data_IF_376719359939
#
_entry.id   IF_376719359939
#
_cell.length_a   1.000
_cell.length_b   1.000
_cell.length_c   1.000
_cell.angle_alpha   90.00
_cell.angle_beta   90.00
_cell.angle_gamma   90.00
#
_symmetry.space_group_name_H-M   'P 1'
#
loop_
_entity.id
_entity.type
_entity.pdbx_description
1 polymer ?
#
# COMPACT_ATOMS: atom_id res chain seq x y z
N UNK A 1 26.65 -6.71 -19.48
CA UNK A 1 25.07 -7.61 -18.56
C UNK A 1 24.09 -6.54 -19.08
N UNK A 2 23.06 -6.77 -20.32
CA UNK A 2 22.56 -6.12 -21.02
C UNK A 2 21.36 -5.68 -20.48
N UNK A 3 20.81 -4.28 -19.89
CA UNK A 3 19.94 -4.15 -19.15
C UNK A 3 18.63 -4.49 -19.91
N UNK A 4 18.29 -4.22 -21.48
CA UNK A 4 17.46 -3.89 -22.09
C UNK A 4 16.59 -5.63 -21.93
N UNK A 5 17.30 -6.79 -21.88
CA UNK A 5 16.50 -7.67 -21.94
C UNK A 5 15.45 -8.42 -20.84
N UNK A 6 15.87 -7.49 -19.46
CA UNK A 6 15.10 -7.69 -18.49
C UNK A 6 13.54 -6.43 -18.17
N UNK A 7 13.80 -5.80 -19.44
CA UNK A 7 12.86 -4.86 -19.09
C UNK A 7 11.99 -5.54 -20.03
N UNK A 8 12.11 -5.96 -21.11
CA UNK A 8 11.32 -6.44 -22.49
C UNK A 8 10.55 -7.84 -21.81
N UNK A 9 11.76 -8.44 -21.36
CA UNK A 9 10.86 -9.65 -20.57
C UNK A 9 9.49 -9.32 -19.43
N UNK A 10 10.14 -8.44 -18.81
CA UNK A 10 9.35 -7.90 -17.65
C UNK A 10 7.73 -7.22 -18.19
N UNK A 11 7.71 -6.31 -19.39
CA UNK A 11 6.73 -5.83 -19.94
C UNK A 11 5.53 -6.85 -20.66
N UNK A 12 6.55 -7.99 -21.07
CA UNK A 12 5.86 -9.48 -21.73
C UNK A 12 5.04 -10.11 -20.69
N UNK A 13 5.90 -10.23 -19.65
CA UNK A 13 5.27 -11.05 -18.10
C UNK A 13 3.71 -10.18 -17.67
N UNK A 14 3.79 -8.84 -17.82
CA UNK A 14 3.02 -7.87 -17.12
C UNK A 14 1.78 -7.69 -18.38
N UNK A 15 2.20 -8.00 -19.78
CA UNK A 15 0.95 -7.98 -20.39
C UNK A 15 -0.15 -9.03 -20.29
N UNK A 16 0.05 -9.89 -19.72
CA UNK A 16 -0.59 -11.32 -19.48
C UNK A 16 -0.84 -11.86 -18.32
N UNK A 17 -0.71 -10.74 -17.22
CA UNK A 17 -0.78 -10.81 -16.26
C UNK A 17 -2.40 -10.58 -15.63
N UNK A 18 -3.15 -11.11 -14.95
CA UNK A 18 -4.17 -10.42 -14.34
C UNK A 18 -4.12 -9.64 -13.21
N UNK A 19 -3.10 -9.94 -12.31
CA UNK A 19 -2.82 -8.46 -11.17
C UNK A 19 -1.54 -8.44 -11.50
N UNK A 20 -1.64 -7.07 -11.21
CA UNK A 20 0.06 -6.62 -10.89
C UNK A 20 -0.06 -6.15 -9.96
N UNK A 21 1.18 -6.24 -8.95
CA UNK A 21 1.71 -6.08 -7.38
C UNK A 21 2.79 -5.27 -7.74
N UNK A 22 2.80 -4.01 -7.43
CA UNK A 22 4.11 -2.95 -7.59
C UNK A 22 4.12 -3.16 -6.04
N UNK A 23 5.71 -3.34 -5.42
CA UNK A 23 6.23 -3.53 -4.39
C UNK A 23 6.91 -2.30 -4.05
N UNK A 24 7.33 -1.49 -2.72
CA UNK A 24 7.46 -0.58 -2.00
C UNK A 24 8.62 -0.23 -3.06
N UNK A 25 8.57 1.47 -3.65
CA UNK A 25 9.95 2.06 -4.38
C UNK A 25 10.66 2.73 -3.43
N UNK A 26 12.12 2.58 -3.70
CA UNK A 26 13.31 2.88 -2.64
C UNK A 26 13.19 4.35 -2.07
N UNK A 27 13.26 4.83 -3.37
CA UNK A 27 13.27 6.18 -2.93
C UNK A 27 12.10 7.46 -3.42
N UNK A 28 11.28 7.99 -2.33
CA UNK A 28 9.98 8.59 -2.47
C UNK A 28 10.06 10.13 -3.20
N UNK A 29 11.42 10.70 -2.60
CA UNK A 29 11.62 11.88 -3.79
C UNK A 29 12.27 11.69 -5.17
N UNK A 30 12.67 10.45 -5.61
CA UNK A 30 12.93 10.27 -7.06
C UNK A 30 11.32 9.59 -7.84
N UNK A 31 11.94 10.14 -9.19
CA UNK A 31 11.02 9.76 -10.10
C UNK A 31 11.16 7.94 -10.56
N UNK A 32 10.29 7.33 -10.19
CA UNK A 32 10.16 6.13 -11.12
C UNK A 32 10.40 5.96 -12.53
N UNK A 33 11.30 5.05 -12.81
CA UNK A 33 12.43 5.21 -14.53
C UNK A 33 10.41 5.29 -15.34
N UNK A 34 10.86 5.83 -16.52
CA UNK A 34 9.43 6.01 -17.42
C UNK A 34 9.20 4.88 -17.81
N UNK A 35 10.13 3.65 -18.46
CA UNK A 35 9.32 2.58 -18.71
C UNK A 35 8.86 1.47 -17.78
N UNK A 36 9.14 2.11 -16.14
CA UNK A 36 8.34 1.02 -15.19
C UNK A 36 7.00 1.49 -15.14
N UNK A 37 6.94 3.15 -15.26
CA UNK A 37 5.30 3.37 -15.19
C UNK A 37 4.82 3.36 -16.83
N UNK A 38 5.52 3.30 -18.10
CA UNK A 38 5.12 2.93 -19.07
C UNK A 38 4.39 1.15 -18.63
N UNK A 39 5.16 0.58 -18.02
CA UNK A 39 4.93 -0.81 -17.91
C UNK A 39 3.62 -0.72 -17.11
N UNK A 40 3.55 -0.77 -16.24
CA UNK A 40 2.36 -0.78 -15.64
C UNK A 40 1.13 0.18 -15.28
N UNK A 41 1.37 1.09 -16.32
CA UNK A 41 0.16 1.53 -17.31
C UNK A 41 -0.53 0.72 -18.30
N UNK A 42 0.24 0.41 -19.30
CA UNK A 42 -0.03 -0.91 -20.45
C UNK A 42 -0.81 -1.91 -20.22
N UNK A 43 -0.37 -2.37 -18.47
CA UNK A 43 -0.57 -3.71 -17.75
C UNK A 43 -2.14 -2.90 -17.36
N UNK A 44 -2.07 -2.16 -16.81
CA UNK A 44 -3.76 -2.30 -16.97
C UNK A 44 -4.59 -1.29 -17.69
N UNK A 45 -3.89 -0.82 -18.89
CA UNK A 45 -5.22 -0.63 -19.92
C UNK A 45 -5.20 -1.94 -20.53
N UNK A 46 -4.52 -3.84 -20.69
CA UNK A 46 -4.92 -4.37 -20.96
C UNK A 46 -5.88 -5.01 -20.41
N UNK A 47 -6.44 -4.51 -19.03
CA UNK A 47 -7.58 -4.83 -18.03
C UNK A 47 -6.99 -5.62 -16.54
N UNK A 48 -5.43 -5.88 -16.62
CA UNK A 48 -5.17 -5.61 -15.33
C UNK A 48 -5.54 -5.29 -14.29
N UNK A 49 -6.20 -6.03 -12.97
CA UNK A 49 -5.84 -5.28 -11.44
C UNK A 49 -4.48 -4.87 -11.19
N UNK A 50 -4.14 -3.68 -10.94
CA UNK A 50 -2.72 -3.38 -10.12
C UNK A 50 -3.18 -2.79 -8.37
N UNK A 51 -1.97 -3.26 -8.02
CA UNK A 51 -1.86 -3.06 -6.54
C UNK A 51 -0.32 -2.73 -6.11
N UNK A 52 -0.91 -1.65 -5.59
CA UNK A 52 0.74 -0.99 -4.69
C UNK A 52 1.07 -1.17 -3.18
N UNK A 53 1.96 -2.16 -2.83
CA UNK A 53 2.36 -1.94 -1.71
C UNK A 53 3.53 -0.96 -0.98
N UNK A 54 2.75 -0.21 -0.50
CA UNK A 54 3.59 1.36 0.56
C UNK A 54 3.83 2.37 -0.08
N UNK A 55 5.40 2.59 -0.82
CA UNK A 55 5.96 3.42 -1.60
C UNK A 55 5.45 3.08 -2.96
N UNK A 56 5.39 1.78 -3.25
CA UNK A 56 4.66 1.04 -4.34
C UNK A 56 3.63 2.37 -5.51
N UNK A 57 2.90 2.75 -4.12
CA UNK A 57 1.93 4.19 -4.70
C UNK A 57 2.33 4.93 -5.37
N UNK A 58 3.68 5.54 -5.72
CA UNK A 58 4.71 6.58 -6.31
C UNK A 58 4.34 6.39 -7.49
N UNK A 59 4.71 4.82 -7.74
CA UNK A 59 4.49 4.43 -8.94
C UNK A 59 3.42 4.36 -10.13
N UNK A 60 2.09 3.94 -9.35
CA UNK A 60 0.89 4.35 -9.82
C UNK A 60 0.59 5.44 -9.98
N UNK A 61 0.88 6.54 -9.18
CA UNK A 61 0.49 8.05 -8.85
C UNK A 61 1.26 8.78 -10.39
N UNK A 62 2.60 8.23 -10.48
CA UNK A 62 3.58 8.41 -12.02
C UNK A 62 2.68 7.61 -12.63
N UNK A 63 1.92 6.61 -12.66
CA UNK A 63 1.30 6.01 -14.08
C UNK A 63 0.23 6.55 -14.56
N UNK A 64 -0.44 7.60 -13.69
CA UNK A 64 -1.57 8.58 -13.40
C UNK A 64 -2.96 7.46 -13.05
N UNK A 65 -2.47 6.04 -12.75
CA UNK A 65 -3.63 5.23 -12.12
C UNK A 65 -4.47 5.93 -11.00
N UNK A 66 -3.86 6.91 -10.17
CA UNK A 66 -4.31 7.48 -8.98
C UNK A 66 -4.86 8.73 -9.44
N UNK A 67 -5.21 9.36 -10.20
CA UNK A 67 -5.66 10.71 -10.49
C UNK A 67 -7.24 10.83 -10.36
N UNK A 68 -7.89 11.45 -9.41
CA UNK A 68 -9.22 11.38 -8.97
C UNK A 68 -9.40 10.46 -8.34
N UNK A 69 -8.54 9.76 -8.01
CA UNK A 69 -8.83 8.42 -6.78
C UNK A 69 -8.66 8.90 -5.25
N UNK A 70 -9.31 8.10 -4.08
CA UNK A 70 -8.71 7.93 -2.56
C UNK A 70 -7.75 6.84 -2.99
N UNK A 71 -6.29 7.26 -2.29
CA UNK A 71 -5.17 6.11 -2.13
C UNK A 71 -4.86 6.07 -0.83
N UNK A 72 -3.72 5.34 0.02
CA UNK A 72 -2.87 5.25 0.93
C UNK A 72 -1.88 5.07 0.73
N UNK A 73 -0.49 4.86 1.04
CA UNK A 73 0.82 4.93 1.39
C UNK A 73 0.73 4.52 2.96
N UNK A 74 2.52 4.22 3.00
CA UNK A 74 2.53 4.27 4.43
C UNK A 74 2.73 6.11 4.87
N UNK A 75 1.91 6.06 6.21
CA UNK A 75 1.77 7.23 6.63
C UNK A 75 2.79 8.52 6.41
N UNK A 76 4.40 8.08 6.58
CA UNK A 76 5.41 8.72 6.80
C UNK A 76 6.09 9.40 5.25
N UNK A 77 4.96 8.84 4.31
CA UNK A 77 5.22 8.90 3.06
C UNK A 77 3.81 10.19 2.78
N UNK A 78 2.85 9.46 3.33
CA UNK A 78 1.66 10.19 2.41
C UNK A 78 1.90 11.66 2.22
N UNK A 79 2.48 12.92 3.40
CA UNK A 79 1.97 13.99 2.65
C UNK A 79 2.94 14.31 1.92
N UNK A 80 4.56 13.57 1.10
CA UNK A 80 5.26 13.65 0.25
C UNK A 80 4.67 13.27 -1.23
N UNK A 81 3.42 11.86 -1.07
CA UNK A 81 2.60 11.46 -2.20
C UNK A 81 1.82 12.68 -2.43
N UNK A 82 0.92 13.18 -1.51
CA UNK A 82 0.06 14.27 -1.86
C UNK A 82 0.38 15.61 -2.26
N UNK A 83 1.75 15.62 -2.11
CA UNK A 83 2.17 17.44 -2.57
C UNK A 83 2.76 16.79 -4.44
N UNK A 84 3.09 15.45 -4.11
CA UNK A 84 4.06 15.49 -6.09
C UNK A 84 2.86 15.27 -6.95
N UNK A 85 1.47 14.72 -6.16
CA UNK A 85 0.57 14.31 -6.85
C UNK A 85 -1.15 14.67 -6.51
N UNK A 86 -0.93 16.04 -6.64
CA UNK A 86 -2.09 16.76 -6.10
C UNK A 86 -3.48 16.31 -6.26
N UNK A 87 -4.03 15.31 -7.60
CA UNK A 87 -4.75 15.25 -8.31
C UNK A 87 -5.37 13.49 -7.19
N UNK A 88 -4.44 13.19 -6.16
CA UNK A 88 -4.58 12.22 -5.58
C UNK A 88 -5.02 12.42 -4.34
N UNK A 89 -6.42 11.77 -3.83
CA UNK A 89 -6.76 11.96 -2.19
C UNK A 89 -5.96 10.98 -1.11
N UNK A 90 -5.03 11.70 -1.15
CA UNK A 90 -3.79 10.67 -0.28
C UNK A 90 -4.74 10.40 1.48
N UNK A 91 -4.89 9.46 1.88
CA UNK A 91 -5.62 9.12 2.94
C UNK A 91 -4.52 8.15 4.06
N UNK A 92 -3.69 9.28 4.95
CA UNK A 92 -2.88 8.67 5.57
C UNK A 92 -3.48 7.91 7.12
N UNK A 93 -4.57 7.42 6.95
CA UNK A 93 -5.42 7.05 8.36
C UNK A 93 -5.77 5.33 8.00
N UNK A 94 -5.46 5.02 6.74
CA UNK A 94 -6.15 3.66 6.22
C UNK A 94 -5.13 2.89 5.84
N UNK A 95 -5.19 1.31 6.03
CA UNK A 95 -4.49 0.05 5.71
C UNK A 95 -4.65 0.00 4.75
N UNK A 96 -5.59 -0.18 3.58
CA UNK A 96 -5.45 -0.31 2.38
C UNK A 96 -7.16 0.38 1.59
N UNK A 97 -6.60 0.65 0.52
CA UNK A 97 -8.13 1.44 -0.75
C UNK A 97 -7.98 0.78 -1.57
N UNK A 98 -9.73 0.18 -2.02
CA UNK A 98 -9.45 -0.74 -2.83
C UNK A 98 -10.59 0.14 -3.75
N UNK A 99 -10.04 0.63 -5.04
CA UNK A 99 -10.96 1.37 -6.04
C UNK A 99 -11.52 0.22 -7.25
N UNK A 100 -11.32 -0.74 -6.74
CA UNK A 100 -11.93 -2.17 -8.15
C UNK A 100 -10.43 -2.98 -8.98
N UNK A 101 -10.32 -2.49 -9.61
CA UNK A 101 -8.82 -2.22 -10.62
C UNK A 101 -7.63 -1.69 -10.23
N UNK A 102 -8.16 -0.30 -9.13
CA UNK A 102 -6.58 0.02 -8.28
C UNK A 102 -6.41 0.17 -6.74
N UNK A 103 -5.70 -0.48 -6.48
CA UNK A 103 -5.31 -0.58 -4.95
C UNK A 103 -3.83 -0.29 -4.68
N UNK A 104 -4.11 0.15 -2.95
CA UNK A 104 -3.10 0.41 -2.21
C UNK A 104 -3.47 0.04 -1.23
N UNK A 105 -1.96 -0.20 -0.96
CA UNK A 105 -2.00 -0.52 0.93
C UNK A 105 -0.89 0.21 1.22
N UNK A 106 -0.66 0.66 2.95
CA UNK A 106 0.28 1.55 3.65
C UNK A 106 1.28 0.32 4.03
N UNK A 107 2.15 0.56 4.86
CA UNK A 107 2.79 -0.25 5.40
C UNK A 107 2.57 -1.85 6.39
N UNK A 108 4.05 -2.26 5.79
CA UNK A 108 4.38 -3.64 5.68
C UNK A 108 3.33 -4.54 6.15
N UNK A 109 2.54 -4.54 7.23
CA UNK A 109 1.72 -5.04 8.01
C UNK A 109 0.43 -4.87 7.46
N UNK A 110 0.55 -3.64 6.59
CA UNK A 110 -1.55 -3.24 6.24
C UNK A 110 -1.01 -3.91 4.28
N UNK A 111 0.29 -4.02 3.77
CA UNK A 111 0.30 -4.52 2.84
C UNK A 111 0.29 -6.71 2.53
N UNK A 112 0.32 -7.05 4.15
CA UNK A 112 0.03 -8.41 4.43
C UNK A 112 -1.59 -8.12 4.21
N UNK A 113 -2.48 -7.47 4.89
CA UNK A 113 -3.65 -7.49 4.80
C UNK A 113 -4.61 -7.05 3.24
N UNK A 114 -3.64 -6.29 2.52
CA UNK A 114 -3.85 -6.40 1.46
C UNK A 114 -4.07 -7.14 0.29
N UNK A 115 -2.78 -8.47 0.44
CA UNK A 115 -2.76 -9.47 -0.05
C UNK A 115 -3.90 -10.64 0.55
N UNK A 116 -4.16 -10.36 1.23
CA UNK A 116 -4.99 -11.39 1.95
C UNK A 116 -6.64 -10.73 1.33
N UNK A 117 -6.39 -9.86 1.24
CA UNK A 117 -8.17 -9.06 0.61
C UNK A 117 -8.35 -9.56 -0.61
N UNK A 118 -6.81 -9.45 -1.56
CA UNK A 118 -7.10 -9.81 -2.82
C UNK A 118 -7.52 -11.46 -3.00
N UNK A 119 -6.89 -12.19 -2.26
CA UNK A 119 -6.89 -13.68 -1.75
C UNK A 119 -8.01 -14.11 -1.35
N UNK A 120 -9.02 -13.08 -0.60
CA UNK A 120 -10.83 -13.25 -0.37
C UNK A 120 -11.46 -12.85 -1.51
N UNK A 121 -11.23 -12.16 -2.43
CA UNK A 121 -11.81 -11.31 -3.48
C UNK A 121 -11.72 -12.63 -4.45
N UNK A 122 -10.86 -13.17 -5.17
CA UNK A 122 -10.14 -14.32 -6.05
C UNK A 122 -11.05 -15.55 -5.36
N UNK A 123 -10.79 -15.79 -4.28
CA UNK A 123 -10.43 -17.39 -3.98
C UNK A 123 -11.48 -17.61 -3.05
N UNK A 124 -12.44 -16.28 -2.33
CA UNK A 124 -13.07 -16.63 -0.88
C UNK A 124 -12.56 -16.44 0.24
N UNK A 125 -13.44 -16.16 1.37
CA UNK A 125 -12.81 -15.89 2.57
C UNK A 125 -12.72 -17.05 3.31
N UNK A 126 -12.66 -18.33 3.15
CA UNK A 126 -12.57 -19.62 3.46
C UNK A 126 -11.22 -20.15 2.92
N UNK A 127 -10.45 -19.63 1.93
CA UNK A 127 -9.51 -19.58 1.07
C UNK A 127 -8.22 -18.30 2.33
N UNK A 128 -8.55 -17.23 2.23
CA UNK A 128 -7.92 -16.41 2.90
C UNK A 128 -7.49 -16.59 4.13
N UNK A 129 -8.47 -17.05 5.03
CA UNK A 129 -8.44 -17.53 6.53
C UNK A 129 -7.11 -18.25 6.90
N UNK A 130 -7.55 -19.51 5.22
CA UNK A 130 -6.75 -20.64 5.54
C UNK A 130 -5.24 -19.91 5.44
N UNK A 131 -5.10 -19.28 4.59
CA UNK A 131 -3.64 -18.49 4.36
C UNK A 131 -3.18 -18.12 5.80
N UNK A 132 -3.96 -16.92 6.31
CA UNK A 132 -4.08 -16.38 7.52
C UNK A 132 -3.72 -16.69 8.86
N UNK A 133 -3.80 -18.01 8.75
CA UNK A 133 -3.24 -18.74 10.06
C UNK A 133 -2.11 -19.66 9.46
N UNK A 134 -1.90 -20.02 8.35
CA UNK A 134 -0.77 -20.51 8.40
C UNK A 134 0.67 -19.09 7.93
N UNK A 135 0.18 -18.14 7.71
CA UNK A 135 1.68 -16.80 7.81
C UNK A 135 1.36 -16.59 9.52
N UNK A 136 0.34 -17.42 10.35
CA UNK A 136 0.49 -16.38 11.94
C UNK A 136 0.55 -15.02 12.04
N UNK A 137 -0.80 -14.77 10.64
CA UNK A 137 -1.43 -13.52 11.05
C UNK A 137 -2.43 -13.49 11.08
N UNK A 138 -3.48 -12.09 12.05
CA UNK A 138 -4.57 -12.16 12.47
C UNK A 138 -5.74 -12.38 11.03
N UNK A 139 -6.66 -12.81 11.03
CA UNK A 139 -7.80 -12.71 10.10
C UNK A 139 -7.57 -11.27 9.58
N UNK A 140 -8.01 -11.38 8.19
CA UNK A 140 -7.88 -10.00 7.54
C UNK A 140 -8.46 -9.16 8.12
N UNK A 141 -7.59 -7.62 8.41
CA UNK A 141 -8.28 -6.59 9.22
C UNK A 141 -8.95 -5.86 7.77
N UNK A 142 -10.34 -4.99 8.14
CA UNK A 142 -10.70 -4.07 7.26
C UNK A 142 -9.55 -2.98 6.43
N UNK A 143 -10.12 -2.50 5.53
CA UNK A 143 -9.10 -1.47 4.70
C UNK A 143 -9.01 -0.26 5.46
N UNK A 144 -10.30 0.02 5.97
CA UNK A 144 -10.67 1.15 6.25
C UNK A 144 -9.89 1.60 8.52
N UNK A 145 -9.56 0.53 8.65
CA UNK A 145 -8.62 0.38 10.15
C UNK A 145 -7.89 1.27 10.12
N UNK A 146 -7.75 2.22 11.05
CA UNK A 146 -6.34 3.15 11.35
C UNK A 146 -4.88 1.90 11.21
N UNK A 147 -4.21 2.91 10.53
CA UNK A 147 -2.64 2.71 10.52
C UNK A 147 -2.36 3.44 12.18
N UNK A 148 -1.23 2.57 13.03
CA UNK A 148 -0.40 3.25 13.64
C UNK A 148 0.45 4.14 13.48
N UNK A 149 -0.63 5.67 13.40
CA UNK A 149 0.03 7.05 13.38
C UNK A 149 0.65 7.59 14.89
N UNK A 150 1.12 7.65 14.93
CA UNK A 150 1.91 8.45 16.32
C UNK A 150 0.46 9.83 16.28
N UNK A 151 -0.16 10.28 16.73
CA UNK A 151 -0.68 11.12 17.44
C UNK A 151 -0.19 11.51 18.59
N UNK A 152 0.06 12.72 19.06
CA UNK A 152 1.37 12.81 20.55
C UNK A 152 0.59 12.78 20.90
N UNK A 153 1.00 11.66 22.47
CA UNK A 153 0.18 11.43 23.53
C UNK A 153 0.31 13.04 24.14
N UNK A 154 -1.10 13.24 24.77
CA UNK A 154 -0.91 14.44 25.89
C UNK A 154 0.24 13.73 26.53
N UNK A 155 1.14 15.24 26.88
CA UNK A 155 1.86 15.02 27.88
C UNK A 155 1.64 14.35 29.17
N UNK A 156 2.09 13.33 29.90
CA UNK A 156 2.15 12.66 30.87
C UNK A 156 1.89 13.57 31.95
N UNK A 157 0.70 13.61 32.56
CA UNK A 157 0.66 14.59 33.26
C UNK A 157 0.75 13.61 34.80
N UNK A 158 2.18 13.99 35.71
CA UNK A 158 3.08 13.69 36.46
C UNK A 158 1.51 13.71 37.50
N UNK A 159 0.85 12.54 38.03
CA UNK A 159 0.22 12.31 39.60
C UNK A 159 1.24 12.13 40.17
N UNK A 160 1.57 13.60 41.09
CA UNK A 160 2.55 12.72 42.13
C UNK A 160 1.82 12.34 43.27
N UNK A 161 2.26 10.91 43.11
CA UNK A 161 1.72 9.90 44.34
C UNK A 161 2.16 10.71 45.81
N UNK A 162 1.15 10.47 46.44
CA UNK A 162 1.32 11.17 48.25
C UNK A 162 1.31 9.86 48.85
N UNK A 163 2.52 9.08 48.71
CA UNK A 163 2.50 8.03 50.05
C UNK A 163 1.89 8.77 50.70
N UNK A 164 1.33 7.94 51.72
CA UNK A 164 1.37 8.09 53.41
C UNK A 164 2.30 7.48 53.97
N UNK A 165 2.85 8.10 54.87
CA UNK A 165 3.65 7.52 56.13
C UNK A 165 2.90 7.83 57.12
N UNK A 166 2.52 6.63 57.86
CA UNK A 166 2.59 6.09 59.21
C UNK A 166 2.78 4.74 59.21
N UNK A 167 3.61 4.54 60.82
CA UNK A 167 3.83 5.01 61.84
C UNK A 167 2.92 4.43 62.56
#
# INVERSE_FOLDING_TARGET
MEPDRGLEALAEALAEADTVIVPGWADAAREPPAALVDAVRTAHEAGARVASLCTGAFVLAAAGLLDGRRATTHWAHAAVLAARHPRVTVDPGVLYVDNGTVLTSAGKAAAMDLCLHLVRLDHGSAVANTLARRLVVPPQRDGGQAQFVTTPLPAPTHHRWRGSSRG
#
